data_IF_219468157232
#
_entry.id   IF_219468157232
#
_cell.length_a   1.000
_cell.length_b   1.000
_cell.length_c   1.000
_cell.angle_alpha   90.00
_cell.angle_beta   90.00
_cell.angle_gamma   90.00
#
_symmetry.space_group_name_H-M   'P 1'
#
loop_
_entity.id
_entity.type
_entity.pdbx_description
1 polymer ?
#
# COMPACT_ATOMS: atom_id res chain seq x y z
N UNK A 1 -1.48 17.11 17.57
CA UNK A 1 -2.69 16.93 18.47
C UNK A 1 -4.08 16.31 17.94
N UNK A 2 -4.52 15.67 17.90
CA UNK A 2 -5.69 14.91 17.28
C UNK A 2 -6.60 15.33 18.44
N UNK A 3 -7.44 16.34 17.94
CA UNK A 3 -8.73 17.00 18.87
C UNK A 3 -9.98 16.08 19.07
N UNK A 4 -9.37 15.14 20.04
CA UNK A 4 -10.65 14.02 20.36
C UNK A 4 -12.19 14.40 20.99
N UNK A 5 -13.01 15.43 19.98
CA UNK A 5 -14.48 15.67 20.11
C UNK A 5 -14.69 13.99 20.87
N UNK A 6 -15.27 14.50 22.10
CA UNK A 6 -16.02 13.69 23.11
C UNK A 6 -17.71 14.08 22.55
N UNK A 7 -17.68 12.53 21.37
CA UNK A 7 -19.23 12.54 21.00
C UNK A 7 -20.22 12.53 22.31
N UNK A 8 -21.35 13.68 21.60
CA UNK A 8 -22.40 13.73 23.24
C UNK A 8 -22.94 12.21 22.85
N UNK A 9 -23.75 12.18 24.21
CA UNK A 9 -24.81 10.98 23.95
C UNK A 9 -26.00 10.62 22.64
N UNK A 10 -25.91 11.89 22.32
CA UNK A 10 -27.02 11.65 21.23
C UNK A 10 -26.02 11.02 19.83
N UNK A 11 -24.80 11.21 19.99
CA UNK A 11 -24.07 10.90 18.53
C UNK A 11 -23.76 9.19 18.72
N UNK A 12 -24.29 8.05 20.04
CA UNK A 12 -23.51 7.31 19.93
C UNK A 12 -24.78 6.06 19.51
N UNK A 13 -25.45 6.44 18.59
CA UNK A 13 -26.30 5.79 17.88
C UNK A 13 -26.42 6.21 16.14
N UNK A 14 -25.92 7.18 15.99
CA UNK A 14 -25.74 7.47 14.47
C UNK A 14 -24.88 6.44 14.00
N UNK A 15 -25.24 5.38 13.40
CA UNK A 15 -24.78 3.79 12.49
C UNK A 15 -23.25 4.12 11.61
N UNK A 16 -21.91 4.47 11.48
CA UNK A 16 -20.97 4.70 10.98
C UNK A 16 -21.16 3.56 9.94
N UNK A 17 -20.90 4.35 8.50
CA UNK A 17 -21.29 3.51 7.46
C UNK A 17 -19.77 3.22 7.44
N UNK A 18 -19.75 1.88 6.90
CA UNK A 18 -18.35 1.19 6.60
C UNK A 18 -17.55 1.79 5.56
N UNK A 19 -17.96 2.14 4.48
CA UNK A 19 -17.16 2.94 3.80
C UNK A 19 -18.11 4.64 3.62
N UNK A 20 -17.37 5.90 3.92
CA UNK A 20 -18.12 6.90 3.56
C UNK A 20 -16.62 8.04 2.83
N UNK A 21 -17.10 7.87 1.64
CA UNK A 21 -16.37 8.52 0.56
C UNK A 21 -17.17 9.56 0.15
N UNK A 22 -16.70 10.49 0.50
CA UNK A 22 -17.32 11.40 0.18
C UNK A 22 -17.12 12.73 -0.71
N UNK A 23 -17.18 13.02 -1.88
CA UNK A 23 -17.02 13.64 -2.80
C UNK A 23 -18.61 15.48 -2.88
N UNK A 24 -17.86 16.37 -2.91
CA UNK A 24 -17.88 17.30 -2.94
C UNK A 24 -18.44 18.45 -4.46
N UNK A 25 -19.32 19.58 -4.35
CA UNK A 25 -19.62 20.07 -5.36
C UNK A 25 -18.28 20.56 -6.20
N UNK A 26 -17.08 20.53 -5.74
CA UNK A 26 -15.43 21.15 -6.58
C UNK A 26 -14.67 19.80 -6.73
N UNK A 27 -15.44 18.70 -6.24
CA UNK A 27 -14.60 17.22 -6.47
C UNK A 27 -15.77 17.24 -7.81
N UNK A 28 -16.69 16.81 -7.87
CA UNK A 28 -17.54 16.57 -8.74
C UNK A 28 -17.60 17.60 -10.27
N UNK A 29 -17.05 19.34 -9.56
CA UNK A 29 -16.85 20.43 -11.06
C UNK A 29 -15.49 19.71 -11.61
N UNK A 30 -14.61 19.17 -10.81
CA UNK A 30 -13.15 19.00 -11.60
C UNK A 30 -13.42 17.85 -12.09
N UNK A 31 -14.24 16.29 -11.84
CA UNK A 31 -13.91 15.42 -12.17
C UNK A 31 -14.50 15.51 -13.75
N UNK A 32 -15.47 16.48 -13.38
CA UNK A 32 -16.03 16.86 -15.52
C UNK A 32 -15.37 17.64 -15.92
N UNK A 33 -14.00 18.77 -15.47
CA UNK A 33 -13.19 18.87 -16.70
C UNK A 33 -12.87 18.17 -17.01
N UNK A 34 -11.97 17.24 -15.75
CA UNK A 34 -10.76 16.21 -16.59
C UNK A 34 -11.59 15.04 -17.61
N UNK A 35 -12.81 14.73 -17.07
CA UNK A 35 -13.18 13.87 -18.23
C UNK A 35 -13.50 14.81 -19.47
N UNK A 36 -14.05 15.98 -19.79
CA UNK A 36 -14.37 16.75 -20.55
C UNK A 36 -12.37 16.41 -21.65
N UNK A 37 -11.26 16.75 -20.81
CA UNK A 37 -10.05 17.31 -21.25
C UNK A 37 -9.75 15.27 -22.05
N UNK A 38 -10.17 14.26 -21.18
CA UNK A 38 -10.00 12.52 -21.23
C UNK A 38 -10.51 12.92 -23.02
N UNK A 39 -11.82 13.13 -23.37
CA UNK A 39 -12.73 12.85 -24.38
C UNK A 39 -12.17 13.16 -25.31
N UNK A 40 -11.66 14.92 -25.14
CA UNK A 40 -11.46 15.78 -26.51
C UNK A 40 -9.85 15.43 -26.79
N UNK A 41 -9.24 14.57 -25.96
CA UNK A 41 -7.97 14.31 -26.22
C UNK A 41 -7.76 12.92 -27.21
N UNK A 42 -8.64 11.95 -27.29
CA UNK A 42 -8.90 10.95 -27.86
C UNK A 42 -7.87 10.24 -27.15
N UNK A 43 -7.36 9.87 -26.28
CA UNK A 43 -6.13 8.70 -25.75
C UNK A 43 -6.74 9.08 -24.04
N UNK A 44 -7.24 7.05 -24.49
CA UNK A 44 -8.04 7.02 -22.91
C UNK A 44 -7.57 5.70 -22.64
N UNK A 45 -6.43 5.43 -22.73
CA UNK A 45 -5.51 4.72 -21.75
C UNK A 45 -3.88 4.93 -21.48
N UNK A 46 -3.60 6.00 -22.42
CA UNK A 46 -2.25 6.46 -22.40
C UNK A 46 -2.31 7.69 -22.64
N UNK A 47 -2.19 9.10 -21.54
CA UNK A 47 -1.94 10.35 -22.24
C UNK A 47 -2.04 11.17 -21.25
N UNK A 48 -1.82 12.90 -21.11
CA UNK A 48 -1.51 14.16 -20.59
C UNK A 48 -1.94 13.53 -18.75
N UNK A 49 -3.35 12.85 -19.21
CA UNK A 49 -4.02 12.87 -17.36
C UNK A 49 -3.13 11.51 -16.67
N UNK A 50 -2.88 10.66 -17.23
CA UNK A 50 -1.63 9.76 -16.66
C UNK A 50 -0.79 10.18 -16.39
N UNK A 51 -0.26 10.77 -17.45
CA UNK A 51 1.25 11.60 -16.74
C UNK A 51 1.33 12.70 -15.72
N UNK A 52 0.13 13.39 -15.62
CA UNK A 52 -0.49 14.59 -14.67
C UNK A 52 -0.60 13.79 -13.54
N UNK A 53 -1.27 12.68 -13.41
CA UNK A 53 -1.08 12.08 -12.03
C UNK A 53 -0.07 11.47 -11.70
N UNK A 54 0.93 10.67 -12.16
CA UNK A 54 1.95 10.02 -11.79
C UNK A 54 3.01 11.04 -11.65
N UNK A 55 3.27 12.53 -12.19
CA UNK A 55 3.34 13.44 -11.82
C UNK A 55 3.42 13.84 -10.38
N UNK A 56 2.11 13.92 -10.20
CA UNK A 56 1.12 14.71 -9.04
C UNK A 56 1.21 13.57 -7.38
N UNK A 57 1.49 12.48 -7.62
CA UNK A 57 1.73 11.55 -6.47
C UNK A 57 3.05 11.40 -6.12
N UNK A 58 4.21 11.50 -7.78
CA UNK A 58 5.12 11.67 -7.69
C UNK A 58 5.95 12.32 -6.51
N UNK A 59 5.54 13.56 -6.82
CA UNK A 59 5.87 14.91 -6.28
C UNK A 59 5.17 15.24 -4.94
N UNK A 60 4.53 14.35 -4.42
CA UNK A 60 3.67 14.01 -3.08
C UNK A 60 4.35 12.93 -2.58
N UNK A 61 4.46 12.28 -2.60
CA UNK A 61 5.78 11.04 -2.05
C UNK A 61 7.39 11.46 -2.45
N UNK A 62 7.48 12.40 -2.64
CA UNK A 62 8.91 12.44 -3.41
C UNK A 62 9.77 11.21 -3.99
N UNK A 63 8.78 10.64 -4.74
CA UNK A 63 9.31 9.21 -5.13
C UNK A 63 8.91 9.04 -6.75
N UNK A 64 9.54 8.98 -7.94
CA UNK A 64 9.02 8.58 -9.08
C UNK A 64 7.61 7.27 -8.72
N UNK A 65 6.72 7.51 -9.79
CA UNK A 65 5.54 7.06 -9.88
C UNK A 65 4.96 6.50 -10.95
N UNK A 66 4.52 5.02 -10.82
CA UNK A 66 3.58 4.65 -12.16
C UNK A 66 2.21 4.54 -11.99
N UNK A 67 1.61 4.91 -12.81
CA UNK A 67 0.34 4.25 -12.73
C UNK A 67 -0.11 3.11 -13.64
N UNK A 68 -1.23 1.68 -13.05
CA UNK A 68 -1.46 0.87 -13.15
C UNK A 68 -2.99 0.95 -13.27
N UNK A 69 -3.99 0.43 -13.61
CA UNK A 69 -5.22 -0.23 -14.04
C UNK A 69 -5.45 -0.68 -13.01
N UNK A 70 -5.08 -1.43 -11.89
CA UNK A 70 -5.23 -1.96 -10.62
C UNK A 70 -4.28 -2.15 -9.88
N UNK A 71 -4.44 -2.26 -8.37
CA UNK A 71 -3.13 -2.64 -7.01
C UNK A 71 -2.60 -4.18 -7.83
N UNK A 72 -3.65 -5.06 -8.56
CA UNK A 72 -3.20 -6.41 -8.54
C UNK A 72 -1.96 -6.50 -9.88
N UNK A 73 -2.15 -4.72 -10.64
CA UNK A 73 -1.38 -4.86 -12.20
C UNK A 73 0.50 -4.16 -11.37
N UNK A 74 -0.12 -3.44 -10.54
CA UNK A 74 1.04 -2.86 -10.05
C UNK A 74 1.74 -3.96 -8.83
N UNK A 75 1.16 -4.54 -8.29
CA UNK A 75 1.68 -5.89 -7.31
C UNK A 75 2.61 -7.11 -8.26
N UNK A 76 1.98 -7.15 -9.17
CA UNK A 76 2.48 -7.93 -10.35
C UNK A 76 3.76 -7.39 -10.94
N UNK A 77 3.46 -5.96 -11.08
CA UNK A 77 4.86 -5.55 -11.56
C UNK A 77 5.91 -5.92 -10.66
N UNK A 78 5.92 -5.25 -9.85
CA UNK A 78 7.08 -5.21 -8.50
C UNK A 78 7.68 -6.55 -8.67
N UNK A 79 6.35 -7.39 -7.98
CA UNK A 79 6.79 -9.46 -7.53
C UNK A 79 7.78 -9.38 -9.39
N UNK A 80 7.66 -9.35 -10.28
CA UNK A 80 8.44 -9.84 -11.87
C UNK A 80 9.82 -8.69 -11.73
N UNK A 81 9.48 -7.35 -11.13
CA UNK A 81 10.79 -6.74 -10.94
C UNK A 81 11.89 -7.34 -10.16
N UNK A 82 11.33 -7.74 -9.24
CA UNK A 82 11.83 -8.45 -7.76
C UNK A 82 12.31 -10.10 -8.23
N UNK A 83 11.67 -10.27 -8.86
CA UNK A 83 12.41 -11.76 -9.69
C UNK A 83 11.72 -13.03 -8.80
N UNK A 84 10.70 -12.77 -8.20
CA UNK A 84 10.46 -13.75 -7.38
C UNK A 84 10.42 -14.88 -7.72
N UNK A 85 10.20 -15.21 -8.98
CA UNK A 85 9.67 -16.58 -9.74
C UNK A 85 10.86 -17.93 -9.08
N UNK A 86 10.11 -18.81 -8.29
CA UNK A 86 10.72 -20.40 -7.77
C UNK A 86 11.33 -19.60 -6.69
N UNK A 87 11.62 -18.22 -6.01
CA UNK A 87 11.65 -18.17 -4.88
C UNK A 87 11.09 -17.53 -3.39
N UNK A 88 11.43 -17.65 -2.40
CA UNK A 88 10.27 -17.48 -0.95
C UNK A 88 10.11 -15.75 -0.98
N UNK A 89 8.88 -15.69 -0.82
CA UNK A 89 8.10 -14.55 -0.57
C UNK A 89 7.15 -14.35 0.88
N UNK A 90 7.42 -13.32 1.72
CA UNK A 90 7.02 -13.49 2.98
C UNK A 90 5.90 -12.76 2.67
N UNK A 91 4.87 -12.83 3.09
CA UNK A 91 3.24 -12.14 2.97
C UNK A 91 2.61 -11.65 4.57
N UNK A 92 2.23 -10.85 5.15
CA UNK A 92 1.59 -10.61 6.45
C UNK A 92 0.03 -11.89 6.57
N UNK A 93 -0.13 -12.27 7.42
CA UNK A 93 -0.91 -13.34 7.55
C UNK A 93 -2.43 -12.77 7.27
N UNK A 94 -2.32 -11.52 8.25
CA UNK A 94 -3.66 -10.37 8.12
C UNK A 94 -3.26 -9.33 6.62
N UNK A 95 -4.03 -9.88 5.91
CA UNK A 95 -3.99 -9.25 4.72
C UNK A 95 -5.19 -9.59 3.38
N UNK A 96 -5.21 -8.70 2.38
CA UNK A 96 -6.73 -9.10 1.67
C UNK A 96 -5.29 -10.06 0.47
N UNK A 97 -6.67 -11.48 -0.05
CA UNK A 97 -6.51 -12.46 -0.06
C UNK A 97 -5.62 -12.16 -1.77
N UNK A 98 -5.79 -10.93 -2.27
CA UNK A 98 -4.69 -10.87 -3.57
C UNK A 98 -3.28 -10.70 -3.02
N UNK A 99 -2.85 -10.54 -2.17
CA UNK A 99 -1.05 -10.09 -1.80
C UNK A 99 -0.58 -11.64 -1.99
N UNK A 100 -0.75 -12.61 -0.99
CA UNK A 100 -0.11 -13.90 -1.19
C UNK A 100 -0.88 -14.36 -2.98
N UNK A 101 -2.35 -14.67 -3.36
CA UNK A 101 -2.43 -15.02 -4.65
C UNK A 101 -1.72 -14.41 -5.31
N UNK A 102 -1.41 -13.31 -6.00
CA UNK A 102 -0.39 -12.85 -6.85
C UNK A 102 1.24 -12.96 -6.76
N UNK A 103 1.48 -13.15 -5.48
CA UNK A 103 2.41 -13.82 -5.33
C UNK A 103 3.39 -14.96 -6.02
N UNK A 104 1.65 -16.10 -5.81
CA UNK A 104 1.52 -17.56 -5.99
C UNK A 104 1.54 -17.51 -7.68
N UNK A 105 1.01 -16.04 -7.89
CA UNK A 105 0.44 -16.11 -9.49
C UNK A 105 2.10 -16.05 -10.32
N UNK A 106 3.08 -15.41 -9.58
CA UNK A 106 4.06 -14.50 -9.80
C UNK A 106 4.91 -16.08 -10.37
N UNK A 107 4.61 -16.82 -9.46
CA UNK A 107 5.65 -18.47 -9.53
C UNK A 107 6.20 -18.29 -8.35
N UNK A 108 6.23 -17.32 -6.89
CA UNK A 108 6.76 -17.55 -5.75
C UNK A 108 6.17 -18.63 -4.68
N UNK A 109 6.99 -18.79 -3.46
CA UNK A 109 6.40 -19.70 -3.04
C UNK A 109 6.71 -18.90 -1.58
N UNK A 110 4.92 -18.60 -0.89
CA UNK A 110 4.53 -17.89 -0.21
C UNK A 110 4.45 -18.41 1.71
N UNK A 111 5.46 -17.62 2.31
CA UNK A 111 5.53 -18.12 3.61
C UNK A 111 5.17 -16.65 4.02
N UNK A 112 3.91 -17.02 5.14
CA UNK A 112 2.88 -16.26 5.96
C UNK A 112 3.91 -15.68 7.10
N UNK A 113 3.80 -14.56 7.38
CA UNK A 113 4.29 -14.09 8.57
C UNK A 113 3.04 -13.28 9.68
N UNK A 114 2.94 -13.66 10.76
CA UNK A 114 2.30 -13.29 12.09
C UNK A 114 1.90 -11.88 11.71
N UNK A 115 0.67 -11.61 13.04
CA UNK A 115 0.36 -10.43 12.83
C UNK A 115 0.40 -9.61 14.46
N UNK A 116 0.78 -8.74 14.61
CA UNK A 116 0.88 -7.87 15.84
C UNK A 116 -0.54 -7.78 16.93
N UNK A 117 -0.56 -8.00 18.07
CA UNK A 117 -2.10 -7.78 18.62
C UNK A 117 -2.72 -6.02 18.25
N UNK A 118 -1.21 -4.92 18.71
CA UNK A 118 -1.61 -3.96 18.30
C UNK A 118 -1.82 -2.94 17.54
N UNK A 119 -1.16 -3.66 16.51
CA UNK A 119 -1.92 -2.65 15.43
C UNK A 119 -2.21 -3.53 14.25
N UNK A 120 -2.55 -4.98 14.06
CA UNK A 120 -2.73 -6.18 13.22
C UNK A 120 -1.90 -5.91 12.09
N UNK A 121 -0.58 -5.40 12.07
CA UNK A 121 0.28 -5.60 11.26
C UNK A 121 1.56 -6.73 11.43
N UNK A 122 2.25 -6.85 10.47
CA UNK A 122 3.68 -7.69 10.32
C UNK A 122 4.30 -7.71 11.17
N UNK A 123 4.08 -8.98 12.22
CA UNK A 123 5.04 -8.69 13.62
C UNK A 123 6.66 -9.19 13.32
N UNK A 124 7.31 -8.33 13.79
CA UNK A 124 8.87 -7.61 13.17
C UNK A 124 9.55 -9.19 14.01
N UNK A 125 9.27 -9.75 14.98
CA UNK A 125 9.50 -11.05 15.62
C UNK A 125 9.19 -12.18 15.07
N UNK A 126 8.58 -12.36 14.46
CA UNK A 126 7.92 -13.58 12.96
C UNK A 126 8.42 -13.47 11.94
N UNK A 127 8.94 -12.03 11.67
CA UNK A 127 9.30 -11.68 10.17
C UNK A 127 10.94 -12.09 10.21
N UNK A 128 11.57 -11.52 11.08
CA UNK A 128 12.86 -12.07 11.29
C UNK A 128 13.23 -13.33 11.58
N UNK A 129 12.40 -14.26 12.16
CA UNK A 129 12.76 -15.51 12.43
C UNK A 129 12.67 -16.51 10.39
N UNK A 130 11.70 -15.79 9.97
CA UNK A 130 11.61 -16.12 9.20
C UNK A 130 12.03 -15.82 7.78
N UNK A 131 12.56 -14.62 8.07
CA UNK A 131 13.98 -14.22 7.20
C UNK A 131 15.47 -15.07 7.12
N UNK A 132 15.52 -15.44 8.73
CA UNK A 132 16.75 -16.50 8.66
C UNK A 132 16.21 -17.93 7.93
N UNK A 133 15.20 -17.95 8.31
CA UNK A 133 15.18 -19.44 7.95
C UNK A 133 14.89 -19.42 6.48
N UNK A 134 14.01 -18.68 5.93
CA UNK A 134 13.85 -18.97 4.40
C UNK A 134 14.52 -18.36 3.31
N UNK A 135 14.93 -17.38 4.13
CA UNK A 135 15.84 -16.56 2.95
C UNK A 135 14.68 -15.51 1.76
N UNK A 136 14.32 -15.03 2.08
CA UNK A 136 13.26 -14.49 1.27
C UNK A 136 13.68 -13.38 0.18
N UNK A 137 13.34 -13.77 -1.27
CA UNK A 137 13.47 -12.82 -2.28
C UNK A 137 13.15 -11.59 -2.07
N UNK A 138 11.66 -10.91 -1.63
CA UNK A 138 10.59 -10.31 -1.26
C UNK A 138 9.74 -10.29 -0.19
N UNK A 139 9.49 -9.49 -0.04
CA UNK A 139 8.40 -9.18 1.33
C UNK A 139 7.38 -8.24 1.14
N UNK A 140 6.10 -8.66 1.72
CA UNK A 140 5.03 -7.30 1.69
C UNK A 140 5.14 -7.15 3.39
N UNK A 141 4.74 -5.52 3.18
CA UNK A 141 4.18 -5.15 4.59
C UNK A 141 3.16 -4.40 4.06
N UNK A 142 2.08 -4.76 4.92
CA UNK A 142 0.70 -3.94 4.61
C UNK A 142 0.25 -3.25 5.91
N UNK A 143 0.13 -1.95 5.56
CA UNK A 143 -0.64 -0.62 6.26
C UNK A 143 -2.05 -0.78 6.77
N UNK A 144 -2.40 -2.49 7.34
CA UNK A 144 -4.08 -2.93 7.62
C UNK A 144 -4.33 -1.60 8.01
N UNK A 145 -5.74 -0.76 7.97
CA UNK A 145 -6.77 -0.35 8.66
C UNK A 145 -6.25 1.08 8.52
N UNK A 146 -5.51 1.21 7.74
CA UNK A 146 -5.06 3.26 7.78
C UNK A 146 -4.41 3.43 8.00
N UNK A 147 -3.45 2.95 8.94
CA UNK A 147 -2.47 3.47 9.86
C UNK A 147 -1.28 2.46 9.22
N UNK A 148 0.40 3.44 9.57
CA UNK A 148 1.40 2.57 9.00
C UNK A 148 1.92 1.43 9.94
N UNK A 149 2.27 0.49 9.76
CA UNK A 149 2.74 -0.37 10.38
C UNK A 149 3.83 -0.25 11.82
N UNK A 150 3.87 -0.45 12.80
CA UNK A 150 4.56 0.42 14.25
C UNK A 150 5.79 0.23 14.49
N UNK A 151 6.18 -1.38 13.24
CA UNK A 151 7.47 -1.90 13.40
C UNK A 151 8.34 -1.61 12.05
N UNK A 152 7.47 -0.92 11.15
CA UNK A 152 8.26 -0.78 9.75
C UNK A 152 9.28 0.04 9.57
N UNK A 153 10.02 0.46 10.93
CA UNK A 153 11.82 0.50 10.55
C UNK A 153 12.41 -0.35 10.64
N UNK A 154 12.10 -1.13 11.41
CA UNK A 154 12.81 -2.31 12.31
C UNK A 154 12.59 -3.25 10.66
N UNK A 155 11.39 -3.70 10.35
CA UNK A 155 11.28 -4.42 9.07
C UNK A 155 11.83 -3.96 7.66
N UNK A 156 11.85 -2.45 7.90
CA UNK A 156 12.88 -1.69 6.41
C UNK A 156 13.84 -2.46 6.37
N UNK A 157 14.74 -1.81 7.75
CA UNK A 157 16.24 -2.00 8.12
C UNK A 157 16.60 -3.43 7.65
N UNK A 158 16.00 -4.35 7.95
CA UNK A 158 16.39 -6.06 8.40
C UNK A 158 16.28 -6.56 6.54
N UNK A 159 14.94 -5.75 5.66
CA UNK A 159 14.98 -6.05 4.40
C UNK A 159 16.30 -5.29 3.39
N UNK A 160 16.65 -4.04 3.99
CA UNK A 160 17.82 -3.31 3.19
C UNK A 160 18.95 -4.25 3.72
N UNK A 161 19.03 -4.80 4.52
CA UNK A 161 20.64 -5.30 5.48
C UNK A 161 20.52 -6.86 4.58
N UNK A 162 20.00 -7.30 4.50
CA UNK A 162 19.22 -8.86 3.89
C UNK A 162 19.35 -8.97 2.62
N UNK A 163 18.92 -8.01 2.02
CA UNK A 163 18.84 -7.40 0.63
C UNK A 163 17.44 -8.04 -0.25
N UNK A 164 16.62 -7.94 0.75
CA UNK A 164 15.22 -8.55 0.53
C UNK A 164 14.19 -7.12 -0.34
N UNK A 165 13.66 -7.18 -1.18
CA UNK A 165 13.07 -6.24 -1.85
C UNK A 165 11.67 -6.13 -1.27
N UNK A 166 11.23 -5.06 -0.78
CA UNK A 166 10.20 -4.60 0.04
C UNK A 166 9.40 -4.34 -0.33
N UNK A 167 8.12 -3.99 -0.69
CA UNK A 167 6.33 -4.15 -1.20
C UNK A 167 5.95 -3.49 -0.13
N UNK A 168 5.38 -2.30 -0.38
CA UNK A 168 4.87 -1.65 0.67
C UNK A 168 3.23 -1.35 0.15
N UNK A 169 2.03 -2.47 0.84
CA UNK A 169 0.87 -2.26 0.52
C UNK A 169 -0.03 -1.15 1.03
N UNK A 170 -0.44 0.10 0.77
CA UNK A 170 -0.91 1.23 0.76
C UNK A 170 -2.38 1.43 1.14
N UNK A 171 -2.95 0.62 0.35
CA UNK A 171 -4.12 0.46 -0.20
C UNK A 171 -5.35 1.07 0.85
N UNK A 172 -4.86 1.31 1.85
CA UNK A 172 -5.64 1.76 3.06
C UNK A 172 -4.72 3.22 3.59
N UNK A 173 -3.85 3.15 3.38
CA UNK A 173 -2.66 4.01 4.17
C UNK A 173 -2.15 5.01 3.50
N UNK A 174 -3.16 5.70 2.29
CA UNK A 174 -2.65 6.86 1.49
C UNK A 174 -2.69 8.44 2.31
N UNK A 175 -1.36 8.54 2.74
CA UNK A 175 -0.71 9.90 3.35
C UNK A 175 -0.83 9.71 4.94
N UNK A 176 -0.63 8.74 4.94
CA UNK A 176 -0.61 8.10 6.99
C UNK A 176 1.28 8.34 6.78
N UNK A 177 1.50 8.32 7.75
CA UNK A 177 2.76 9.25 8.46
C UNK A 177 3.23 8.13 9.64
N UNK A 178 4.52 7.82 9.43
CA UNK A 178 5.32 7.98 11.00
C UNK A 178 6.49 7.84 10.97
N UNK A 179 6.79 8.60 12.01
CA UNK A 179 7.09 9.67 12.78
C UNK A 179 8.23 10.63 11.30
N UNK A 180 7.16 11.03 10.86
CA UNK A 180 7.24 11.82 9.76
C UNK A 180 7.64 11.47 8.50
N UNK A 181 7.38 10.47 8.20
CA UNK A 181 8.09 9.52 7.07
C UNK A 181 6.45 9.06 6.65
N UNK A 182 6.10 9.16 5.05
CA UNK A 182 4.97 8.61 4.56
C UNK A 182 4.93 6.79 4.22
N UNK A 183 4.21 6.10 4.41
CA UNK A 183 3.60 5.03 3.79
C UNK A 183 3.65 5.01 2.60
N UNK A 184 4.71 3.87 1.72
CA UNK A 184 4.82 3.99 0.62
C UNK A 184 5.89 4.37 0.12
N UNK A 185 7.07 4.83 1.55
CA UNK A 185 8.61 5.01 1.15
C UNK A 185 9.92 5.21 2.02
N UNK A 186 9.34 3.77 2.52
CA UNK A 186 10.14 2.60 3.52
C UNK A 186 10.72 1.28 2.49
N UNK A 187 10.09 1.10 1.67
CA UNK A 187 9.92 0.13 0.78
C UNK A 187 10.67 0.14 -0.39
N UNK A 188 11.10 -0.63 -1.08
CA UNK A 188 11.33 -0.52 -2.91
C UNK A 188 10.41 -0.35 -3.67
N UNK A 189 9.08 -0.57 -3.59
CA UNK A 189 8.22 -0.02 -4.38
C UNK A 189 6.95 -0.31 -3.29
#
# INVERSE_FOLDING_TARGET
>A
MINVRTLSEAQTHASLDRFAIGFDHRDRARLHELWDRVLDSERWSEGEMVAAFESAWGAWNELDAAAFASWSGAALAALEFAGVRGETILCPSNTFMATPLLALRAGAKVEFVDCNRDDLCMSFADFEEKVHRHRPRAAFVVHIGGHVAFEIEQIAELCRVEGIFLIEDCAHAHGAEWNGRRAGTWGDA
#
